data_IF_332718051479
#
_entry.id   IF_332718051479
#
_cell.length_a   1.000
_cell.length_b   1.000
_cell.length_c   1.000
_cell.angle_alpha   90.00
_cell.angle_beta   90.00
_cell.angle_gamma   90.00
#
_symmetry.space_group_name_H-M   'P 1'
#
loop_
_entity.id
_entity.type
_entity.pdbx_description
1 polymer ?
#
# COMPACT_ATOMS: atom_id res chain seq x y z
N UNK A 1 11.97 4.80 -4.01
CA UNK A 1 12.31 4.54 -5.59
C UNK A 1 11.10 5.51 -6.29
N UNK A 2 11.51 6.27 -7.29
CA UNK A 2 10.86 7.00 -8.16
C UNK A 2 8.73 6.31 -7.86
N UNK A 3 8.05 7.68 -7.97
CA UNK A 3 6.54 7.30 -7.65
C UNK A 3 5.88 6.59 -9.43
N UNK A 4 5.40 5.14 -8.92
CA UNK A 4 5.13 4.69 -10.87
C UNK A 4 3.92 5.97 -11.65
N UNK A 5 2.68 6.50 -10.30
CA UNK A 5 2.01 7.12 -10.69
C UNK A 5 2.69 8.57 -11.92
N UNK A 6 3.49 9.13 -10.84
CA UNK A 6 4.11 10.23 -11.71
C UNK A 6 5.22 9.86 -13.09
N UNK A 7 5.99 8.96 -12.84
CA UNK A 7 6.59 8.43 -14.17
C UNK A 7 5.96 7.91 -15.33
N UNK A 8 4.58 7.15 -15.45
CA UNK A 8 3.39 6.94 -15.88
C UNK A 8 2.93 8.08 -16.41
N UNK A 9 2.50 8.99 -15.60
CA UNK A 9 1.66 10.36 -15.95
C UNK A 9 2.64 11.11 -17.13
N UNK A 10 3.94 11.51 -16.85
CA UNK A 10 5.17 12.41 -17.25
C UNK A 10 5.02 11.46 -18.59
N UNK A 11 5.04 9.93 -18.62
CA UNK A 11 5.15 9.41 -20.18
C UNK A 11 4.13 9.59 -20.94
N UNK A 12 2.85 9.59 -20.41
CA UNK A 12 1.61 9.72 -21.30
C UNK A 12 1.37 11.10 -21.71
N UNK A 13 1.88 11.92 -20.67
CA UNK A 13 1.70 13.48 -20.85
C UNK A 13 2.67 13.58 -22.63
N UNK A 14 3.88 12.84 -22.33
CA UNK A 14 4.97 13.08 -23.35
C UNK A 14 4.47 12.54 -24.82
N UNK A 15 3.10 11.71 -24.59
CA UNK A 15 2.41 10.91 -25.86
C UNK A 15 1.37 11.86 -26.11
N UNK A 16 1.49 12.82 -26.14
CA UNK A 16 0.73 13.99 -26.60
C UNK A 16 1.03 14.12 -28.38
N UNK A 17 0.01 13.91 -29.16
CA UNK A 17 0.18 13.73 -30.33
C UNK A 17 -0.12 15.26 -30.80
N UNK A 18 0.73 15.67 -31.43
CA UNK A 18 0.59 17.19 -32.22
C UNK A 18 -0.45 16.92 -33.11
N UNK A 19 -0.85 18.04 -33.86
CA UNK A 19 -1.70 18.41 -35.62
C UNK A 19 -0.61 17.47 -36.02
N UNK A 20 -1.22 16.58 -36.99
CA UNK A 20 -0.87 16.03 -38.07
C UNK A 20 0.96 15.06 -38.17
N UNK A 21 0.80 14.58 -36.59
CA UNK A 21 1.72 13.58 -36.61
C UNK A 21 1.18 12.30 -35.78
N UNK A 22 1.39 10.76 -35.96
CA UNK A 22 0.78 9.64 -35.45
C UNK A 22 1.07 9.37 -34.22
N UNK A 23 0.20 8.91 -33.21
CA UNK A 23 0.72 8.36 -31.84
C UNK A 23 1.66 7.08 -31.88
N UNK A 24 2.10 6.38 -33.37
CA UNK A 24 3.28 5.47 -33.23
C UNK A 24 4.36 6.63 -33.27
N UNK A 25 4.83 7.62 -33.80
CA UNK A 25 5.63 8.39 -33.58
C UNK A 25 6.02 8.73 -31.86
N UNK A 26 4.59 9.64 -31.09
CA UNK A 26 4.56 9.76 -30.31
C UNK A 26 5.48 8.99 -29.60
N UNK A 27 4.75 7.36 -29.59
CA UNK A 27 5.44 6.33 -28.79
C UNK A 27 6.68 6.27 -28.98
N UNK A 28 7.35 6.83 -29.65
CA UNK A 28 8.82 6.67 -30.76
C UNK A 28 8.88 5.52 -31.26
N UNK A 29 7.95 4.58 -32.32
CA UNK A 29 8.24 3.86 -33.40
C UNK A 29 8.50 4.39 -34.53
N UNK A 30 9.03 5.47 -34.54
CA UNK A 30 9.63 6.07 -36.22
C UNK A 30 11.15 6.08 -36.08
N UNK A 31 12.10 5.28 -35.50
CA UNK A 31 13.24 5.18 -35.55
C UNK A 31 13.55 4.75 -34.55
N UNK A 32 14.09 3.44 -34.34
CA UNK A 32 14.92 3.37 -32.56
C UNK A 32 13.70 2.23 -32.11
N UNK A 33 13.35 0.71 -32.75
CA UNK A 33 12.08 0.38 -32.17
C UNK A 33 12.51 -0.10 -30.36
N UNK A 34 13.58 -0.59 -30.53
CA UNK A 34 13.97 -1.09 -29.22
C UNK A 34 13.96 -0.27 -27.85
N UNK A 35 14.01 1.09 -27.97
CA UNK A 35 13.99 2.39 -26.53
C UNK A 35 12.47 2.10 -26.57
N UNK A 36 11.71 2.21 -27.79
CA UNK A 36 10.15 2.56 -27.78
C UNK A 36 9.87 1.05 -26.77
N UNK A 37 9.95 -0.20 -27.81
CA UNK A 37 9.70 -1.17 -26.42
C UNK A 37 10.01 -1.41 -25.10
N UNK A 38 11.28 -0.62 -24.50
CA UNK A 38 11.53 -0.65 -23.42
C UNK A 38 10.86 0.40 -22.68
N UNK A 39 10.81 1.46 -23.50
CA UNK A 39 9.84 2.85 -22.68
C UNK A 39 8.12 1.96 -22.24
N UNK A 40 7.76 1.02 -23.41
CA UNK A 40 6.45 0.63 -23.24
C UNK A 40 5.79 -0.64 -21.95
N UNK A 41 7.04 -1.31 -21.85
CA UNK A 41 7.24 -2.45 -20.71
C UNK A 41 8.26 -1.22 -19.37
N UNK A 42 8.59 -0.53 -19.37
CA UNK A 42 8.64 -0.10 -18.25
C UNK A 42 7.05 0.90 -17.67
N UNK A 43 6.62 1.39 -18.83
CA UNK A 43 5.19 1.56 -18.23
C UNK A 43 3.76 0.94 -18.00
N UNK A 44 4.04 -0.64 -18.29
CA UNK A 44 3.34 -1.86 -17.96
C UNK A 44 3.83 -2.02 -16.50
N UNK A 45 5.16 -2.03 -16.29
CA UNK A 45 5.90 -1.98 -14.88
C UNK A 45 4.92 -0.85 -13.68
N UNK A 46 5.29 0.09 -14.26
CA UNK A 46 4.56 1.24 -13.75
C UNK A 46 2.70 0.83 -13.02
N UNK A 47 2.42 0.38 -14.14
CA UNK A 47 0.73 0.23 -13.59
C UNK A 47 0.61 -0.82 -12.78
N UNK A 48 1.42 -2.59 -13.25
CA UNK A 48 1.25 -2.96 -12.15
C UNK A 48 1.68 -2.64 -10.85
N UNK A 49 2.70 -2.05 -10.16
CA UNK A 49 3.07 -1.65 -9.73
C UNK A 49 1.88 -0.65 -8.49
N UNK A 50 1.27 0.42 -9.16
CA UNK A 50 0.23 1.29 -9.23
C UNK A 50 -0.68 0.59 -8.78
N UNK A 51 -1.64 -0.85 -9.32
CA UNK A 51 -2.38 -1.77 -9.31
C UNK A 51 -2.19 -2.30 -8.08
N UNK A 52 -0.91 -3.16 -7.67
CA UNK A 52 -0.17 -3.80 -6.55
C UNK A 52 -0.49 -2.80 -5.25
N UNK A 53 -0.31 -1.28 -5.38
CA UNK A 53 -0.42 -0.64 -4.26
C UNK A 53 -1.51 -0.28 -4.22
N UNK A 54 -3.15 -0.04 -4.96
CA UNK A 54 -3.95 -0.28 -4.96
C UNK A 54 -4.51 -1.36 -4.00
N UNK A 55 -4.62 -2.32 -4.59
CA UNK A 55 -4.68 -4.14 -3.85
C UNK A 55 -4.48 -3.78 -3.00
N UNK A 56 -3.18 -3.50 -2.17
CA UNK A 56 -3.06 -3.22 -0.54
C UNK A 56 -3.25 -2.19 -0.20
N UNK A 57 -3.94 -1.57 -0.37
CA UNK A 57 -5.33 -0.46 -0.02
C UNK A 57 -6.43 -1.11 0.52
N UNK A 58 -7.05 -1.84 -0.52
CA UNK A 58 -7.95 -2.51 -0.18
C UNK A 58 -7.46 -3.84 0.49
N UNK A 59 -7.05 -4.37 0.98
CA UNK A 59 -6.66 -5.34 1.86
C UNK A 59 -6.67 -4.31 3.53
N UNK A 60 -6.97 -2.90 3.50
CA UNK A 60 -6.76 -2.66 4.38
C UNK A 60 -8.72 -1.70 5.03
N UNK A 61 -9.17 -2.21 4.12
CA UNK A 61 -11.18 -2.00 4.20
C UNK A 61 -11.06 -0.27 3.91
N UNK A 62 -10.02 -0.02 3.12
CA UNK A 62 -10.41 1.31 2.42
C UNK A 62 -10.99 1.76 1.00
N UNK A 63 -11.78 0.02 0.79
CA UNK A 63 -12.39 -0.10 -0.66
C UNK A 63 -12.98 1.07 -1.35
N UNK A 64 -13.69 1.89 -0.59
CA UNK A 64 -14.21 3.12 -1.07
C UNK A 64 -13.64 4.37 -1.32
N UNK A 65 -12.55 4.12 -0.97
CA UNK A 65 -11.52 5.29 -1.16
C UNK A 65 -10.65 5.28 -2.45
N UNK A 66 -10.97 3.25 -2.62
CA UNK A 66 -9.68 3.28 -3.85
C UNK A 66 -10.73 2.73 -5.06
N UNK A 67 -11.65 2.67 -5.30
CA UNK A 67 -12.59 1.63 -5.93
C UNK A 67 -12.90 2.44 -7.30
N UNK A 68 -12.54 3.90 -6.91
CA UNK A 68 -12.51 4.61 -8.68
C UNK A 68 -11.14 4.97 -8.90
N UNK A 69 -9.99 4.78 -8.31
CA UNK A 69 -8.63 4.13 -9.58
C UNK A 69 -8.72 2.90 -9.57
N UNK A 70 -9.40 1.42 -9.38
CA UNK A 70 -9.25 0.39 -10.19
C UNK A 70 -9.90 0.52 -11.19
N UNK A 71 -11.52 1.36 -10.89
CA UNK A 71 -12.23 1.43 -12.27
C UNK A 71 -11.58 2.02 -13.61
N UNK A 72 -10.04 2.58 -13.28
CA UNK A 72 -8.90 3.58 -14.15
C UNK A 72 -8.59 2.55 -14.85
N UNK A 73 -7.82 1.62 -13.83
CA UNK A 73 -6.78 0.77 -14.62
C UNK A 73 -6.75 -0.18 -15.80
N UNK A 74 -8.20 -0.20 -16.62
CA UNK A 74 -8.03 -0.85 -17.42
C UNK A 74 -8.17 0.64 -18.44
N UNK A 75 -8.33 1.86 -18.43
CA UNK A 75 -7.84 2.97 -19.37
C UNK A 75 -6.89 3.11 -19.50
N UNK A 76 -5.64 2.94 -18.36
CA UNK A 76 -4.31 3.09 -18.68
C UNK A 76 -3.44 2.00 -19.32
N UNK A 77 -4.45 0.85 -19.18
CA UNK A 77 -4.10 0.23 -20.12
C UNK A 77 -3.75 -0.04 -21.35
N UNK A 78 -5.30 0.26 -21.68
CA UNK A 78 -5.97 0.86 -23.03
C UNK A 78 -4.68 1.69 -23.59
N UNK A 79 -4.53 2.80 -22.60
CA UNK A 79 -3.49 4.12 -23.22
C UNK A 79 -2.04 3.20 -23.43
N UNK A 80 -2.07 2.59 -23.04
CA UNK A 80 -0.10 1.78 -23.29
C UNK A 80 -0.42 0.97 -24.81
N UNK A 81 -1.08 -0.04 -24.50
CA UNK A 81 -1.48 -1.17 -25.82
C UNK A 81 -2.50 -0.83 -26.79
N UNK A 82 -3.09 0.00 -26.86
CA UNK A 82 -4.28 0.41 -28.12
C UNK A 82 -3.52 0.61 -29.06
N UNK A 83 -4.02 -0.27 -30.23
CA UNK A 83 -2.79 -0.06 -31.77
C UNK A 83 -3.61 1.37 -32.25
N UNK A 84 -2.37 1.98 -32.65
CA UNK A 84 -2.28 2.90 -33.60
C UNK A 84 -3.59 3.66 -34.52
N UNK A 85 -3.92 2.48 -34.74
CA UNK A 85 -5.62 2.71 -35.68
C UNK A 85 -6.11 3.53 -34.90
N UNK A 86 -7.01 2.39 -33.78
CA UNK A 86 -8.04 3.30 -33.03
C UNK A 86 -7.54 4.04 -32.34
N UNK A 87 -6.23 4.44 -32.02
CA UNK A 87 -5.84 5.61 -31.47
C UNK A 87 -6.14 6.97 -32.17
N UNK A 88 -5.44 7.05 -33.27
CA UNK A 88 -5.87 8.29 -34.11
C UNK A 88 -7.28 8.31 -34.21
N UNK A 89 -7.90 7.24 -34.53
CA UNK A 89 -9.36 7.32 -34.69
C UNK A 89 -10.07 8.21 -33.76
N UNK A 90 -9.83 7.85 -32.35
CA UNK A 90 -10.39 8.08 -31.03
C UNK A 90 -9.83 9.49 -31.12
N UNK A 91 -8.58 10.23 -31.06
CA UNK A 91 -8.43 11.60 -31.15
C UNK A 91 -9.12 12.39 -32.03
N UNK A 92 -9.25 11.83 -33.34
CA UNK A 92 -9.83 12.17 -34.17
C UNK A 92 -11.33 12.84 -34.42
N UNK A 93 -12.52 12.37 -33.47
CA UNK A 93 -13.73 12.06 -32.45
C UNK A 93 -13.06 12.85 -31.32
N UNK A 94 -12.47 13.38 -30.57
CA UNK A 94 -12.06 14.28 -29.53
C UNK A 94 -12.15 13.20 -28.42
N UNK A 95 -12.31 12.40 -28.51
CA UNK A 95 -12.09 11.03 -27.56
C UNK A 95 -10.54 10.48 -27.10
N UNK A 96 -9.40 11.43 -26.59
CA UNK A 96 -8.86 10.95 -26.51
C UNK A 96 -8.83 9.91 -25.48
N UNK A 97 -7.87 8.45 -25.64
CA UNK A 97 -7.95 7.68 -24.19
C UNK A 97 -7.30 8.37 -23.01
N UNK A 98 -6.58 9.74 -23.42
CA UNK A 98 -5.57 10.14 -22.31
C UNK A 98 -6.48 11.42 -22.12
N UNK A 99 -7.88 11.84 -22.24
CA UNK A 99 -8.82 12.67 -22.13
C UNK A 99 -9.08 12.58 -20.84
N UNK A 100 -9.40 13.66 -19.94
CA UNK A 100 -10.60 13.98 -19.20
C UNK A 100 -9.91 13.32 -17.61
N UNK A 101 -10.49 11.92 -16.92
CA UNK A 101 -10.84 11.26 -16.23
C UNK A 101 -9.62 10.67 -15.98
N UNK A 102 -9.14 9.75 -16.74
CA UNK A 102 -7.85 8.69 -16.34
C UNK A 102 -6.74 9.66 -16.07
N UNK A 103 -6.27 10.45 -16.82
CA UNK A 103 -5.41 11.82 -16.24
C UNK A 103 -4.89 12.23 -15.10
N UNK A 104 -6.38 12.87 -14.75
CA UNK A 104 -6.85 13.61 -13.58
C UNK A 104 -6.67 12.47 -12.29
N UNK A 105 -7.44 11.39 -12.50
CA UNK A 105 -6.80 10.45 -11.63
C UNK A 105 -5.98 10.20 -11.17
N UNK A 106 -4.75 9.47 -11.99
CA UNK A 106 -3.35 9.84 -12.21
C UNK A 106 -2.82 10.79 -11.13
N UNK A 107 -2.72 12.02 -11.44
CA UNK A 107 -3.09 13.18 -10.92
C UNK A 107 -3.08 13.12 -9.09
N UNK A 108 -4.18 12.86 -9.13
CA UNK A 108 -4.84 12.52 -7.75
C UNK A 108 -4.23 11.13 -7.21
N UNK A 109 -3.82 10.45 -7.65
CA UNK A 109 -2.79 9.26 -7.25
C UNK A 109 -1.71 8.97 -6.61
N UNK A 110 -1.16 10.62 -6.85
CA UNK A 110 0.56 10.84 -6.95
C UNK A 110 0.96 11.03 -5.37
N UNK A 111 -0.14 12.36 -4.81
CA UNK A 111 0.49 12.12 -3.81
C UNK A 111 -0.28 11.21 -2.11
N UNK A 112 -1.37 10.29 -2.89
CA UNK A 112 -1.66 9.12 -2.22
C UNK A 112 -0.05 8.16 -1.79
N UNK A 113 -0.01 7.67 -3.21
CA UNK A 113 1.29 7.04 -3.28
C UNK A 113 2.53 7.57 -2.60
N UNK A 114 2.77 8.76 -2.40
CA UNK A 114 4.06 9.46 -1.94
C UNK A 114 3.77 9.53 -0.30
N UNK A 115 2.25 9.54 0.21
CA UNK A 115 1.95 9.40 1.64
C UNK A 115 2.61 8.02 1.99
N UNK A 116 1.59 7.17 0.79
CA UNK A 116 1.78 5.22 1.39
C UNK A 116 3.19 4.97 1.51
N UNK A 117 4.18 5.40 0.41
CA UNK A 117 5.69 5.17 0.44
C UNK A 117 6.67 6.13 1.64
N UNK A 118 6.35 7.61 2.05
CA UNK A 118 6.43 7.89 3.35
C UNK A 118 6.08 7.15 4.64
N UNK A 119 5.42 6.07 4.77
CA UNK A 119 5.13 5.29 5.56
C UNK A 119 6.23 4.09 5.53
N UNK A 120 7.16 4.25 6.30
CA UNK A 120 8.27 3.08 6.39
C UNK A 120 8.14 1.88 6.89
N UNK A 121 8.95 0.75 6.36
CA UNK A 121 8.85 -0.42 5.86
C UNK A 121 9.24 -1.11 6.79
N UNK A 122 8.60 -2.15 7.07
CA UNK A 122 9.44 -2.90 8.45
C UNK A 122 10.75 -3.18 8.27
N UNK A 123 11.88 -3.49 8.39
CA UNK A 123 12.79 -3.98 8.22
C UNK A 123 13.10 -5.52 8.67
N UNK A 124 13.90 -6.13 8.25
CA UNK A 124 14.05 -7.92 9.21
C UNK A 124 14.32 -8.02 10.49
N UNK A 125 14.32 -6.77 11.45
CA UNK A 125 14.57 -6.87 12.69
C UNK A 125 13.20 -6.79 13.29
N UNK A 126 12.39 -5.59 12.64
CA UNK A 126 11.27 -4.99 13.49
C UNK A 126 9.87 -6.37 13.04
N UNK A 127 10.15 -7.11 11.94
CA UNK A 127 9.54 -8.27 11.38
C UNK A 127 9.99 -9.62 12.36
N UNK A 128 11.37 -9.37 12.65
CA UNK A 128 11.27 -10.60 13.52
C UNK A 128 10.84 -10.50 14.94
N UNK A 129 10.77 -9.13 15.91
CA UNK A 129 10.18 -8.69 16.61
C UNK A 129 8.88 -8.88 17.02
N UNK A 130 7.99 -9.06 15.90
CA UNK A 130 6.79 -8.95 15.60
C UNK A 130 6.27 -10.36 15.55
N UNK A 131 7.19 -11.39 14.62
CA UNK A 131 7.04 -12.57 14.59
C UNK A 131 7.13 -13.21 16.53
N UNK A 132 8.32 -12.77 17.11
CA UNK A 132 8.56 -13.56 18.63
C UNK A 132 6.93 -12.38 19.34
N UNK A 133 6.49 -11.51 19.10
CA UNK A 133 5.64 -10.73 19.83
C UNK A 133 4.45 -12.09 19.75
N UNK A 134 3.80 -12.30 18.49
CA UNK A 134 3.11 -13.41 17.80
C UNK A 134 3.14 -14.59 18.30
N UNK A 135 4.21 -15.28 18.59
CA UNK A 135 4.82 -16.36 18.98
C UNK A 135 4.31 -16.63 20.89
N UNK A 136 5.28 -15.65 21.01
CA UNK A 136 4.24 -15.30 22.76
C UNK A 136 3.13 -14.96 23.07
N UNK A 137 2.16 -14.84 22.13
CA UNK A 137 1.08 -14.56 22.43
C UNK A 137 0.25 -15.98 22.25
N UNK A 138 0.44 -16.58 20.86
CA UNK A 138 0.16 -18.01 21.00
C UNK A 138 0.70 -19.32 21.86
N UNK A 139 1.66 -18.55 22.87
CA UNK A 139 1.86 -19.17 23.42
C UNK A 139 0.87 -19.02 25.13
N UNK A 140 0.43 -17.85 25.44
CA UNK A 140 -0.98 -17.43 25.98
C UNK A 140 -1.99 -17.89 25.84
N UNK A 141 -2.12 -18.16 24.61
CA UNK A 141 -3.58 -18.71 24.29
C UNK A 141 -3.56 -20.13 24.55
N UNK A 142 -2.61 -21.06 24.68
CA UNK A 142 -2.15 -22.34 24.96
C UNK A 142 -2.18 -22.60 26.32
N UNK A 143 -1.72 -21.73 26.92
CA UNK A 143 -1.43 -22.16 28.71
C UNK A 143 -3.15 -21.19 29.41
N UNK A 144 -3.74 -21.19 28.69
CA UNK A 144 -4.87 -19.81 28.80
C UNK A 144 -6.09 -21.29 29.45
N UNK A 145 -6.41 -21.46 30.43
CA UNK A 145 -7.48 -22.43 30.91
C UNK A 145 -8.91 -22.33 31.25
N UNK A 146 -9.30 -21.33 30.87
CA UNK A 146 -10.12 -20.43 30.82
C UNK A 146 -11.35 -19.69 29.31
N UNK A 147 -10.22 -20.25 28.70
CA UNK A 147 -10.92 -20.21 26.70
C UNK A 147 -11.65 -21.08 26.50
N UNK A 148 -12.79 -20.59 25.93
CA UNK A 148 -13.92 -21.98 25.55
C UNK A 148 -13.25 -21.95 23.98
N UNK A 149 -13.49 -23.40 23.79
CA UNK A 149 -12.85 -23.90 22.11
C UNK A 149 -12.80 -22.72 20.78
N UNK A 150 -13.87 -21.79 20.62
CA UNK A 150 -14.55 -21.44 19.65
C UNK A 150 -13.16 -20.24 19.97
N UNK A 151 -13.42 -19.96 20.78
CA UNK A 151 -12.32 -18.37 20.99
C UNK A 151 -11.09 -19.18 20.67
N UNK A 152 -10.69 -19.98 21.15
CA UNK A 152 -9.59 -20.47 21.36
C UNK A 152 -8.76 -20.33 20.00
N UNK A 153 -9.71 -21.30 19.37
CA UNK A 153 -9.54 -21.46 17.62
C UNK A 153 -9.44 -20.18 16.76
N UNK A 154 -10.56 -19.31 17.18
CA UNK A 154 -10.77 -17.60 16.57
C UNK A 154 -9.35 -17.13 16.88
N UNK A 155 -8.49 -16.83 18.00
CA UNK A 155 -7.50 -16.50 18.24
C UNK A 155 -6.15 -17.10 17.69
N UNK A 156 -6.11 -17.97 17.70
CA UNK A 156 -5.19 -18.71 16.87
C UNK A 156 -4.86 -18.87 15.73
N UNK A 157 -6.42 -18.96 14.79
CA UNK A 157 -6.09 -17.73 13.55
C UNK A 157 -5.94 -17.07 12.98
N UNK A 158 -6.72 -15.76 14.20
CA UNK A 158 -5.92 -14.80 13.92
C UNK A 158 -4.03 -14.52 14.16
N UNK A 159 -3.88 -15.06 14.71
CA UNK A 159 -2.39 -15.40 15.56
C UNK A 159 -1.19 -15.64 13.85
N UNK A 160 -1.99 -16.95 13.76
CA UNK A 160 -1.15 -17.92 12.27
C UNK A 160 -1.58 -16.80 10.97
N UNK A 161 -2.97 -16.18 10.46
CA UNK A 161 -2.99 -15.28 9.83
C UNK A 161 -1.90 -13.89 9.67
N UNK A 162 -1.80 -12.96 11.01
CA UNK A 162 -0.88 -11.89 11.06
C UNK A 162 0.59 -12.54 11.01
N UNK A 163 0.96 -13.53 11.41
CA UNK A 163 2.24 -14.90 11.21
C UNK A 163 2.51 -14.63 10.10
N UNK A 164 1.80 -15.28 8.82
CA UNK A 164 1.99 -15.61 7.34
C UNK A 164 1.76 -13.98 6.59
N UNK A 165 0.91 -12.68 7.20
CA UNK A 165 1.33 -12.04 6.93
C UNK A 165 2.41 -11.07 7.14
N UNK A 166 3.18 -11.66 8.43
CA UNK A 166 4.12 -10.92 8.68
C UNK A 166 5.25 -11.78 7.69
N UNK A 167 5.45 -12.82 7.52
CA UNK A 167 6.47 -13.64 7.10
C UNK A 167 6.56 -12.91 5.46
N UNK A 168 5.50 -12.33 4.99
CA UNK A 168 5.05 -12.40 3.43
C UNK A 168 4.95 -11.14 3.19
N UNK A 169 5.78 -9.89 3.90
CA UNK A 169 5.00 -8.44 3.75
C UNK A 169 5.54 -8.07 2.88
N UNK A 170 6.53 -8.40 2.04
CA UNK A 170 6.87 -8.29 0.43
C UNK A 170 5.41 -8.27 -0.43
N UNK A 171 4.84 -9.72 -0.36
CA UNK A 171 3.89 -9.89 -0.81
C UNK A 171 2.06 -9.32 -0.70
N UNK A 172 2.32 -9.35 0.50
CA UNK A 172 0.76 -8.58 1.36
C UNK A 172 1.18 -7.02 1.47
N UNK A 173 2.19 -6.79 1.59
CA UNK A 173 2.40 -5.37 2.09
C UNK A 173 2.24 -4.73 3.29
N UNK A 174 2.71 -3.56 4.09
CA UNK A 174 2.82 -3.18 5.25
C UNK A 174 1.50 -3.10 5.66
N UNK A 175 0.34 -2.28 4.75
CA UNK A 175 -0.77 -2.15 5.09
C UNK A 175 -1.65 -3.42 5.99
N UNK A 176 -1.84 -4.56 4.97
CA UNK A 176 -2.22 -5.64 5.08
C UNK A 176 -1.51 -6.04 6.73
N UNK A 177 -0.41 -6.15 6.98
CA UNK A 177 0.27 -6.40 8.03
C UNK A 177 0.03 -5.70 9.12
N UNK A 178 -0.67 -4.10 9.09
CA UNK A 178 -0.99 -3.19 10.15
C UNK A 178 -2.36 -3.90 10.69
N UNK A 179 -3.09 -3.94 9.91
CA UNK A 179 -4.90 -4.49 9.93
C UNK A 179 -4.64 -5.38 10.58
N UNK A 180 -3.94 -6.59 10.52
CA UNK A 180 -4.04 -7.76 10.81
C UNK A 180 -3.11 -7.52 12.46
N UNK A 181 -2.28 -6.94 12.81
CA UNK A 181 -1.41 -6.49 14.02
C UNK A 181 -2.77 -5.52 14.90
N UNK A 182 -3.59 -4.86 14.35
CA UNK A 182 -4.90 -4.12 14.89
C UNK A 182 -5.60 -5.46 15.13
N UNK A 183 -5.95 -6.23 14.33
CA UNK A 183 -7.30 -7.23 14.77
C UNK A 183 -6.68 -8.25 15.64
N UNK A 184 -5.56 -8.72 15.95
CA UNK A 184 -5.03 -9.52 17.06
C UNK A 184 -4.95 -8.84 18.18
N UNK A 185 -4.49 -7.23 18.13
CA UNK A 185 -4.34 -6.74 19.26
C UNK A 185 -5.83 -6.38 19.61
N UNK A 186 -6.42 -6.42 19.09
CA UNK A 186 -7.94 -5.27 19.63
C UNK A 186 -8.80 -7.14 20.51
N UNK A 187 -8.90 -8.36 19.60
CA UNK A 187 -9.53 -9.34 20.05
C UNK A 187 -8.52 -10.07 21.55
N UNK A 188 -7.38 -9.96 21.51
CA UNK A 188 -6.25 -9.69 22.74
C UNK A 188 -7.15 -8.98 24.56
N UNK A 189 -7.15 -7.66 23.77
CA UNK A 189 -7.86 -6.54 24.52
C UNK A 189 -9.29 -7.02 24.69
N UNK A 190 -9.96 -7.40 23.77
CA UNK A 190 -11.26 -7.59 24.30
C UNK A 190 -11.53 -8.85 24.83
N UNK A 191 -10.79 -9.86 24.81
CA UNK A 191 -10.20 -11.07 25.90
C UNK A 191 -9.89 -10.57 26.95
N UNK A 192 -9.11 -10.10 27.32
CA UNK A 192 -8.46 -9.66 28.71
C UNK A 192 -9.89 -8.79 29.56
N UNK A 193 -10.83 -7.70 29.18
CA UNK A 193 -12.00 -7.30 29.27
C UNK A 193 -12.81 -8.58 29.30
N UNK A 194 -13.05 -9.34 28.90
CA UNK A 194 -14.22 -10.93 29.27
C UNK A 194 -14.68 -10.96 30.75
N UNK A 195 -15.89 -11.07 31.00
CA UNK A 195 -16.32 -11.04 32.39
C UNK A 195 -15.74 -12.75 32.92
N UNK A 196 -15.45 -12.67 33.91
CA UNK A 196 -14.77 -13.78 34.78
C UNK A 196 -13.14 -14.17 34.39
N UNK A 197 -12.52 -13.18 34.02
CA UNK A 197 -11.32 -13.07 33.85
C UNK A 197 -10.38 -12.24 34.93
N UNK A 198 -9.71 -13.24 36.02
CA UNK A 198 -8.57 -12.64 37.14
C UNK A 198 -8.22 -11.17 36.34
N UNK A 199 -7.53 -10.36 37.27
CA UNK A 199 -7.06 -9.27 36.71
C UNK A 199 -5.15 -9.40 37.12
N UNK A 200 -4.88 -10.38 37.12
CA UNK A 200 -3.70 -10.89 36.76
C UNK A 200 -3.68 -11.30 35.31
N UNK A 201 -4.66 -12.28 34.63
CA UNK A 201 -4.75 -12.68 33.18
C UNK A 201 -4.65 -10.95 32.39
N UNK A 202 -6.14 -10.32 33.00
CA UNK A 202 -6.15 -9.12 32.23
C UNK A 202 -4.58 -8.31 32.25
N UNK A 203 -3.99 -8.51 32.88
CA UNK A 203 -2.76 -7.85 33.02
C UNK A 203 -1.76 -8.47 31.89
N UNK A 204 -1.76 -9.83 31.84
CA UNK A 204 -0.70 -10.43 31.07
C UNK A 204 -1.72 -10.39 29.49
N UNK A 205 -2.42 -10.65 29.22
CA UNK A 205 -3.29 -10.19 27.42
C UNK A 205 -3.16 -8.75 27.30
N UNK A 206 -3.04 -8.03 28.07
CA UNK A 206 -3.30 -6.69 27.70
C UNK A 206 -1.94 -6.22 27.90
N UNK A 207 -0.83 -6.71 28.31
CA UNK A 207 1.05 -6.38 28.10
C UNK A 207 1.08 -7.17 26.62
N UNK A 208 0.61 -8.49 26.14
CA UNK A 208 0.94 -8.90 24.58
C UNK A 208 0.31 -8.25 23.71
N UNK A 209 -1.00 -7.94 23.92
CA UNK A 209 -1.62 -7.04 22.88
C UNK A 209 -0.88 -5.72 22.65
N UNK A 210 -0.59 -4.99 23.85
CA UNK A 210 0.27 -3.75 23.84
C UNK A 210 1.33 -4.07 22.92
N UNK A 211 2.41 -5.27 22.88
CA UNK A 211 3.79 -5.52 22.76
C UNK A 211 3.30 -5.65 21.61
N UNK A 212 2.22 -6.80 20.93
CA UNK A 212 2.22 -7.08 19.35
C UNK A 212 1.67 -5.45 18.94
N UNK A 213 0.79 -4.61 19.29
CA UNK A 213 0.71 -3.03 18.84
C UNK A 213 1.60 -2.41 18.53
N UNK A 214 2.72 -2.50 19.68
CA UNK A 214 3.38 -1.29 19.78
C UNK A 214 5.13 -1.90 18.49
N UNK A 215 5.07 -2.96 18.53
CA UNK A 215 6.26 -3.75 17.91
C UNK A 215 5.85 -3.29 16.27
N UNK A 216 4.19 -4.16 15.87
CA UNK A 216 3.89 -4.19 14.44
C UNK A 216 3.02 -2.06 14.30
N UNK A 217 3.08 -1.64 14.75
CA UNK A 217 2.72 -0.41 14.87
C UNK A 217 4.20 0.54 14.80
N UNK A 218 4.89 0.44 15.21
CA UNK A 218 6.47 0.96 15.30
C UNK A 218 7.25 1.14 13.63
N UNK A 219 6.61 0.16 12.93
CA UNK A 219 6.89 -0.18 11.79
C UNK A 219 6.28 1.13 10.67
N UNK A 220 5.51 1.91 11.44
CA UNK A 220 5.16 3.04 10.38
C UNK A 220 5.17 4.57 10.93
N UNK A 221 5.07 4.85 12.13
CA UNK A 221 4.50 5.80 13.08
C UNK A 221 5.80 6.99 13.50
N UNK A 222 6.55 6.01 14.09
CA UNK A 222 7.92 7.21 14.41
C UNK A 222 9.26 7.53 13.38
N UNK A 223 9.57 6.85 11.97
CA UNK A 223 10.00 7.40 11.48
C UNK A 223 8.95 8.40 10.13
N UNK A 224 7.71 8.52 10.39
CA UNK A 224 6.79 9.22 9.65
C UNK A 224 6.99 10.51 10.77
N UNK A 225 6.78 10.43 12.05
CA UNK A 225 6.60 11.87 12.89
C UNK A 225 8.09 12.44 13.16
N UNK A 226 8.48 11.15 12.90
CA UNK A 226 10.31 12.08 13.53
C UNK A 226 10.98 12.66 12.09
N UNK A 227 10.18 12.43 10.37
CA UNK A 227 10.60 12.94 9.55
C UNK A 227 9.96 14.53 9.32
N UNK A 228 8.34 14.12 9.65
CA UNK A 228 7.69 15.51 9.94
C UNK A 228 8.17 16.16 10.87
N UNK A 229 8.59 15.99 11.63
CA UNK A 229 9.21 17.12 13.13
C UNK A 229 10.63 17.22 12.63
N UNK A 230 11.81 16.95 12.05
CA UNK A 230 12.71 17.18 11.48
C UNK A 230 12.78 18.31 10.02
N UNK A 231 11.55 18.04 9.38
CA UNK A 231 11.13 18.85 8.31
C UNK A 231 10.62 19.98 9.01
N UNK A 232 9.49 20.28 9.99
CA UNK A 232 9.09 20.96 10.54
C UNK A 232 10.65 22.29 11.33
N UNK A 233 11.39 21.22 11.37
CA UNK A 233 12.67 22.01 12.58
C UNK A 233 13.57 22.47 11.27
N UNK A 234 13.60 22.00 10.29
CA UNK A 234 14.46 23.08 9.11
C UNK A 234 13.78 23.95 8.39
N UNK A 235 12.35 24.05 8.69
CA UNK A 235 11.66 24.48 7.62
C UNK A 235 11.83 26.20 8.89
N UNK A 236 11.90 26.39 9.88
CA UNK A 236 12.30 27.24 10.47
C UNK A 236 13.43 28.54 10.73
N UNK A 237 13.12 29.54 10.31
CA UNK A 237 14.19 30.62 9.97
C UNK A 237 14.89 29.93 11.52
N UNK A 238 16.24 30.19 11.23
CA UNK A 238 17.46 30.44 12.42
C UNK A 238 16.90 31.75 12.92
N UNK A 239 16.77 31.77 14.09
CA UNK A 239 16.26 32.89 15.44
C UNK A 239 17.35 33.72 15.23
N UNK A 240 17.36 35.01 14.91
CA UNK A 240 18.72 36.16 14.80
C UNK A 240 18.66 36.83 16.15
N UNK A 241 19.88 36.34 16.16
CA UNK A 241 20.58 36.69 17.59
C UNK A 241 21.33 37.76 17.72
#
# INVERSE_FOLDING_TARGET
MPNPAKLLLDLLDSWEVPPNRSIKHARGFSGGELQAWQRHQLAAQWIAEIESSLNSFVATDDLDQVEAWIEQLHLWYAALFEPDRAWNLKIQEGLSPLSGSPRSMLRALIPMLDTAKAVPKSGAEQIAQLLAALADARKLVNESTYLNREVERYIKQLLDEAAIVAEEVEKYGEATLRARVFEVGGAMTALAEAPGVSEEEKSKWTARAKKILTVGMWTGYNAAVTMATQGAVAALPPSES
#
